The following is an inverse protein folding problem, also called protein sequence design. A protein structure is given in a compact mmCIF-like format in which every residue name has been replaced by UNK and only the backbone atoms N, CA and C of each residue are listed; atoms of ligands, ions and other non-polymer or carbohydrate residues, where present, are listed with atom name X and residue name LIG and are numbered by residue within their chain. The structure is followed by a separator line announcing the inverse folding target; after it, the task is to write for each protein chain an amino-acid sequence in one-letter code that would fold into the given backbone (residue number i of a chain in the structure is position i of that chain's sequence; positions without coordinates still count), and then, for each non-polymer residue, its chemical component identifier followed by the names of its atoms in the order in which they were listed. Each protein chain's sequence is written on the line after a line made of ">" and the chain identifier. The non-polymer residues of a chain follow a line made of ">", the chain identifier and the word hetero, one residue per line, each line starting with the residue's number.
data_IF_247021235685
#
_entry.id   IF_247021235685
#
_cell.length_a   1.000
_cell.length_b   1.000
_cell.length_c   1.000
_cell.angle_alpha   90.00
_cell.angle_beta   90.00
_cell.angle_gamma   90.00
#
_symmetry.space_group_name_H-M   'P 1'
#
loop_
_entity.id
_entity.type
_entity.pdbx_description
1 polymer ?
#
# COMPACT_ATOMS: atom_id res chain seq x y z
N UNK A 1 33.71 16.98 -3.13
CA UNK A 1 32.50 16.64 -2.77
C UNK A 1 31.97 16.21 -3.90
N UNK A 2 31.94 14.84 -4.74
CA UNK A 2 31.64 14.50 -6.06
C UNK A 2 29.87 14.53 -5.92
N UNK A 3 28.83 15.17 -5.63
CA UNK A 3 27.81 15.07 -5.09
C UNK A 3 26.66 15.56 -6.61
N UNK A 4 26.23 14.32 -7.52
CA UNK A 4 25.38 14.70 -8.45
C UNK A 4 23.90 14.90 -8.36
N UNK A 5 23.10 16.08 -8.48
CA UNK A 5 21.72 16.41 -8.69
C UNK A 5 20.94 15.09 -8.88
N UNK A 6 21.53 14.46 -9.99
CA UNK A 6 20.65 13.43 -10.49
C UNK A 6 20.60 12.35 -9.18
N UNK A 7 21.35 12.06 -8.06
CA UNK A 7 21.69 11.32 -7.47
C UNK A 7 21.00 11.42 -5.92
N UNK A 8 20.75 12.74 -5.72
CA UNK A 8 20.58 13.25 -4.82
C UNK A 8 18.94 13.39 -4.37
N UNK A 9 18.33 14.19 -6.08
CA UNK A 9 17.21 14.39 -5.70
C UNK A 9 15.99 13.67 -5.96
N UNK A 10 16.85 11.77 -6.82
CA UNK A 10 15.98 11.20 -6.21
C UNK A 10 15.76 10.22 -5.20
N UNK A 11 16.74 10.20 -4.52
CA UNK A 11 17.02 9.44 -3.27
C UNK A 11 16.46 10.06 -2.31
N UNK A 12 16.19 11.72 -2.12
CA UNK A 12 15.12 12.37 -1.31
C UNK A 12 13.94 12.45 -1.84
N UNK A 13 13.53 12.44 -2.85
CA UNK A 13 12.03 11.97 -3.37
C UNK A 13 11.58 10.80 -2.69
N UNK A 14 12.72 9.44 -3.06
CA UNK A 14 12.24 8.03 -2.42
C UNK A 14 12.54 8.27 -0.67
N UNK A 15 13.57 8.64 -0.02
CA UNK A 15 13.25 8.76 1.10
C UNK A 15 11.93 9.33 1.94
N UNK A 16 10.99 10.20 1.56
CA UNK A 16 10.17 11.15 1.99
C UNK A 16 8.93 10.46 1.54
N UNK A 17 9.01 9.64 -0.17
CA UNK A 17 8.11 8.28 -0.26
C UNK A 17 8.03 7.21 0.82
N UNK A 18 9.02 7.03 1.24
CA UNK A 18 9.28 5.49 2.34
C UNK A 18 8.63 6.37 3.95
N UNK A 19 8.55 7.66 4.25
CA UNK A 19 7.92 8.36 5.70
C UNK A 19 6.88 8.15 5.44
N UNK A 20 5.72 8.72 4.07
CA UNK A 20 4.63 8.30 4.23
C UNK A 20 3.63 7.31 3.91
N UNK A 21 4.67 6.46 3.39
CA UNK A 21 4.17 4.90 3.35
C UNK A 21 3.93 3.81 4.97
N UNK A 22 4.72 4.47 5.86
CA UNK A 22 4.57 3.62 7.07
C UNK A 22 2.83 4.00 7.93
N UNK A 23 2.79 5.31 8.00
CA UNK A 23 1.34 5.87 8.25
C UNK A 23 0.01 5.52 7.40
N UNK A 24 0.64 5.75 5.65
CA UNK A 24 -0.70 5.49 4.70
C UNK A 24 -0.56 3.47 5.47
N UNK A 25 -0.15 2.57 5.24
CA UNK A 25 -0.28 1.25 5.63
C UNK A 25 -0.75 0.87 6.84
N UNK A 26 -0.70 2.10 8.09
CA UNK A 26 -1.13 1.53 9.28
C UNK A 26 -2.81 1.99 8.60
N UNK A 27 -3.42 3.11 8.19
CA UNK A 27 -4.98 3.32 8.07
C UNK A 27 -5.74 2.40 7.09
N UNK A 28 -4.63 1.72 5.89
CA UNK A 28 -5.36 0.99 5.16
C UNK A 28 -5.51 -0.71 5.97
N UNK A 29 -4.59 -0.67 7.27
CA UNK A 29 -4.92 -1.64 8.19
C UNK A 29 -6.30 -1.29 8.49
N UNK A 30 -6.71 -0.59 9.44
CA UNK A 30 -7.67 0.16 9.55
C UNK A 30 -8.75 0.16 8.70
N UNK A 31 -8.56 1.02 7.72
CA UNK A 31 -9.87 0.92 6.53
C UNK A 31 -10.41 -1.03 6.75
N UNK A 32 -9.50 -1.88 6.19
CA UNK A 32 -9.33 -3.13 5.75
C UNK A 32 -10.00 -3.98 7.23
N UNK A 33 -10.38 -3.43 8.39
CA UNK A 33 -10.84 -3.93 9.79
C UNK A 33 -11.91 -3.20 9.64
N UNK A 34 -12.65 -1.80 9.18
CA UNK A 34 -13.66 -1.43 9.26
C UNK A 34 -14.60 -1.93 8.59
N UNK A 35 -13.90 -2.22 7.16
CA UNK A 35 -14.49 -3.27 5.60
C UNK A 35 -15.29 -4.37 6.18
N UNK A 36 -13.97 -5.39 7.02
CA UNK A 36 -14.74 -6.90 7.54
C UNK A 36 -15.55 -6.16 8.97
N UNK A 37 -15.86 -5.78 9.85
CA UNK A 37 -16.65 -5.49 10.75
C UNK A 37 -18.42 -5.15 9.84
N UNK A 38 -17.91 -4.11 8.96
CA UNK A 38 -19.49 -3.95 7.95
C UNK A 38 -19.51 -5.32 7.18
N UNK A 39 -18.62 -5.87 6.76
CA UNK A 39 -19.29 -7.50 6.25
C UNK A 39 -19.93 -8.48 7.05
N UNK A 40 -19.56 -8.43 8.06
CA UNK A 40 -19.94 -9.26 8.88
C UNK A 40 -21.62 -8.34 9.45
N UNK A 41 -21.82 -6.93 9.58
CA UNK A 41 -22.61 -6.20 10.28
C UNK A 41 -23.88 -6.78 9.42
N UNK A 42 -23.53 -6.70 8.01
CA UNK A 42 -24.69 -6.54 6.43
C UNK A 42 -24.97 -7.66 6.68
N UNK A 43 -24.59 -8.74 7.15
CA UNK A 43 -24.09 -10.55 6.26
C UNK A 43 -25.83 -11.07 5.74
N UNK A 44 -26.61 -10.82 6.60
CA UNK A 44 -28.10 -10.81 6.36
C UNK A 44 -28.87 -9.93 5.28
N UNK A 45 -28.43 -8.99 5.03
CA UNK A 45 -29.52 -7.77 4.24
C UNK A 45 -28.67 -8.15 2.57
N UNK A 46 -30.14 -8.64 2.08
CA UNK A 46 -30.19 -8.97 0.80
C UNK A 46 -30.35 -7.91 -0.06
N UNK A 47 -29.49 -8.02 -1.17
CA UNK A 47 -29.28 -6.99 -2.13
C UNK A 47 -29.38 -7.46 -3.24
N UNK A 48 -30.05 -6.69 -4.15
CA UNK A 48 -29.31 -6.99 -5.84
C UNK A 48 -28.22 -6.82 -6.49
N UNK A 49 -27.41 -7.98 -7.43
CA UNK A 49 -26.51 -7.61 -7.65
C UNK A 49 -26.08 -7.01 -8.76
N UNK A 50 -25.61 -6.20 -9.18
CA UNK A 50 -25.76 -5.52 -10.68
C UNK A 50 -24.52 -5.83 -11.12
N UNK A 51 -24.33 -5.87 -12.28
CA UNK A 51 -23.54 -6.46 -13.75
C UNK A 51 -23.93 -5.29 -14.83
N UNK A 52 -23.15 -4.77 -15.40
CA UNK A 52 -22.77 -4.04 -16.57
C UNK A 52 -24.71 -3.10 -16.75
N UNK A 53 -24.88 -2.36 -15.59
CA UNK A 53 -26.39 -1.46 -16.00
C UNK A 53 -27.53 -2.45 -15.91
N UNK A 54 -27.10 -3.80 -15.80
CA UNK A 54 -28.50 -4.58 -15.42
C UNK A 54 -28.47 -5.53 -13.95
N UNK A 55 -29.76 -5.59 -13.79
CA UNK A 55 -30.28 -6.63 -12.68
C UNK A 55 -29.48 -8.26 -12.55
N UNK A 56 -28.55 -8.69 -11.51
CA UNK A 56 -27.94 -9.77 -11.89
C UNK A 56 -28.34 -10.99 -10.49
N UNK A 57 -27.77 -11.69 -10.15
CA UNK A 57 -28.11 -12.24 -9.05
C UNK A 57 -28.52 -11.52 -7.81
N UNK A 58 -28.87 -12.40 -6.66
CA UNK A 58 -29.46 -11.88 -5.34
C UNK A 58 -28.27 -12.00 -4.59
N UNK A 59 -27.54 -11.19 -3.99
CA UNK A 59 -26.56 -11.17 -3.23
C UNK A 59 -26.90 -10.59 -1.75
N UNK A 60 -25.40 -11.03 -0.40
CA UNK A 60 -26.00 -10.21 0.45
C UNK A 60 -24.93 -8.55 0.56
N UNK A 61 -25.70 -8.23 1.31
CA UNK A 61 -24.79 -6.75 1.10
C UNK A 61 -23.26 -7.07 1.86
N UNK A 62 -23.20 -7.69 2.61
CA UNK A 62 -21.92 -7.94 3.51
C UNK A 62 -21.09 -8.50 2.41
N UNK A 63 -21.57 -9.60 2.02
CA UNK A 63 -20.56 -9.81 0.83
C UNK A 63 -19.88 -9.04 -0.35
N UNK A 64 -20.45 -7.75 -0.20
CA UNK A 64 -20.27 -6.65 -1.42
C UNK A 64 -19.02 -6.36 -0.44
N UNK A 65 -18.97 -5.47 0.62
CA UNK A 65 -18.18 -5.07 1.42
C UNK A 65 -16.37 -6.00 2.27
N UNK A 66 -17.18 -7.85 2.09
CA UNK A 66 -16.37 -8.60 2.06
C UNK A 66 -15.14 -8.47 0.88
N UNK A 67 -15.66 -8.17 -0.28
CA UNK A 67 -14.84 -7.99 -1.57
C UNK A 67 -14.04 -6.86 -1.29
N UNK A 68 -14.41 -5.30 -1.34
CA UNK A 68 -13.64 -4.54 -0.78
C UNK A 68 -12.67 -4.93 0.27
N UNK A 69 -12.80 -5.55 1.60
CA UNK A 69 -12.10 -5.93 2.40
C UNK A 69 -10.65 -6.85 1.75
N UNK A 70 -11.11 -7.79 1.09
CA UNK A 70 -10.21 -8.55 0.46
C UNK A 70 -9.70 -7.79 -0.34
N UNK A 71 -9.82 -6.79 -1.09
CA UNK A 71 -9.36 -5.77 -2.27
C UNK A 71 -8.08 -5.12 -1.29
N UNK A 72 -8.55 -4.47 -0.80
CA UNK A 72 -7.66 -3.41 0.66
C UNK A 72 -6.88 -4.26 1.08
N UNK A 73 -6.98 -5.23 1.63
CA UNK A 73 -5.83 -6.33 2.07
C UNK A 73 -5.23 -6.98 1.33
N UNK A 74 -5.34 -6.87 0.38
CA UNK A 74 -4.31 -7.47 -0.75
C UNK A 74 -3.28 -5.95 -1.55
N UNK A 75 -3.98 -4.86 -1.87
CA UNK A 75 -2.97 -3.84 -1.73
C UNK A 75 -2.30 -3.10 -1.00
N UNK A 76 -2.74 -3.71 0.72
CA UNK A 76 -1.83 -3.06 1.73
C UNK A 76 -0.28 -4.29 1.52
N UNK A 77 -0.76 -5.29 1.49
CA UNK A 77 -0.18 -6.70 0.85
C UNK A 77 1.33 -6.31 0.12
N UNK A 78 0.71 -5.58 -1.24
CA UNK A 78 1.44 -5.06 -1.92
C UNK A 78 2.79 -3.84 -1.79
N UNK A 79 2.14 -3.09 -1.27
CA UNK A 79 2.41 -1.56 -0.55
C UNK A 79 3.74 -2.11 0.70
N UNK A 80 3.43 -2.79 1.37
CA UNK A 80 4.47 -3.24 2.21
C UNK A 80 5.44 -3.93 1.30
N UNK A 81 5.23 -4.76 0.46
CA UNK A 81 6.23 -5.48 -0.18
C UNK A 81 7.25 -4.64 -0.60
N UNK A 82 6.70 -3.35 -1.50
CA UNK A 82 7.72 -2.26 -2.20
C UNK A 82 8.15 -1.51 -1.34
N UNK A 83 7.52 -1.23 0.25
CA UNK A 83 8.04 -0.43 1.32
C UNK A 83 9.27 -0.96 1.53
N UNK A 84 9.44 -2.38 1.62
CA UNK A 84 10.57 -3.19 2.30
C UNK A 84 11.90 -3.44 1.54
N UNK A 85 11.23 -3.55 -0.07
CA UNK A 85 12.71 -3.52 -0.95
C UNK A 85 12.80 -2.33 -1.13
N UNK A 86 12.60 -1.20 -1.26
CA UNK A 86 12.50 0.27 -1.51
C UNK A 86 13.64 1.03 -0.06
N UNK A 87 13.01 0.31 0.83
CA UNK A 87 14.09 0.95 2.28
C UNK A 87 15.26 0.13 1.80
N UNK A 88 15.22 -0.74 1.76
CA UNK A 88 17.11 -1.73 1.32
C UNK A 88 17.73 -1.25 0.51
N UNK A 89 17.04 -0.48 -0.28
CA UNK A 89 17.84 0.08 -2.10
C UNK A 89 18.26 1.31 -1.44
N UNK A 90 17.28 2.22 -0.91
CA UNK A 90 17.76 3.58 -0.43
C UNK A 90 19.14 3.24 0.97
N UNK A 91 18.93 2.59 2.10
CA UNK A 91 20.02 2.49 2.84
C UNK A 91 21.30 2.02 2.09
N UNK A 92 21.13 1.18 1.11
CA UNK A 92 22.66 0.73 0.40
C UNK A 92 23.04 1.80 -0.02
N UNK A 93 22.17 2.72 -1.35
CA UNK A 93 22.72 3.81 -1.70
C UNK A 93 23.57 4.91 -0.65
N UNK A 94 22.59 5.34 -0.07
CA UNK A 94 22.98 5.84 1.49
C UNK A 94 24.69 5.38 1.78
N UNK A 95 24.64 3.86 2.11
CA UNK A 95 25.68 3.65 2.90
C UNK A 95 26.66 3.58 1.48
N UNK A 96 26.86 3.05 0.34
CA UNK A 96 27.75 3.32 -0.59
C UNK A 96 28.58 4.55 -0.63
N UNK A 97 27.68 5.66 -0.73
CA UNK A 97 28.31 6.89 -0.59
C UNK A 97 29.14 7.72 0.29
N UNK A 98 28.68 7.01 1.77
CA UNK A 98 29.25 7.50 2.89
C UNK A 98 30.41 6.60 3.39
N UNK A 99 30.82 6.07 2.38
CA UNK A 99 32.53 5.22 2.10
C UNK A 99 33.39 6.46 1.34
N UNK A 100 34.24 6.58 2.13
CA UNK A 100 35.27 7.84 1.39
C UNK A 100 36.02 6.66 0.50
N UNK A 101 35.69 7.05 -0.60
CA UNK A 101 36.79 6.89 -1.98
C UNK A 101 38.24 6.46 -1.21
N UNK A 102 38.74 5.45 -1.24
CA UNK A 102 39.91 5.03 -1.11
C UNK A 102 40.34 5.42 -2.45
N UNK A 103 41.02 6.52 -2.86
CA UNK A 103 41.66 6.97 -3.91
C UNK A 103 42.90 6.05 -4.11
N UNK A 104 43.06 5.10 -4.25
CA UNK A 104 44.75 4.34 -4.63
C UNK A 104 44.95 5.14 -5.83
#
# INVERSE_FOLDING_TARGET
>A
MAQSTNDVIPTAGKMTVLTLLDPLIAELGRLEKKLYGKAFEFGDVIKMGRTQLQDAVPMTLGQSFHAYAVMTARDRKRIERVNRSEKRLVIRTVRYRSQPLLCV
#
